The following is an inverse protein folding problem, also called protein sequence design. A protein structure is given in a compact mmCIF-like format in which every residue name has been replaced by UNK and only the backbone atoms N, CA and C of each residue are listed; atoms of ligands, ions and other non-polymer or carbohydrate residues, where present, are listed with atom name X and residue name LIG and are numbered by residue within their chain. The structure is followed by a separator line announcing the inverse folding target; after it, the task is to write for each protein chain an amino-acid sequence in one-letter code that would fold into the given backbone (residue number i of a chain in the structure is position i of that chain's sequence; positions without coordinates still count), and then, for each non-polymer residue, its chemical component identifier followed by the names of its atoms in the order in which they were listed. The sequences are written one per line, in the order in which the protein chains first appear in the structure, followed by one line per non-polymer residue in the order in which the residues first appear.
data_IF_224364804570
#
_entry.id   IF_224364804570
#
_cell.length_a   1.000
_cell.length_b   1.000
_cell.length_c   1.000
_cell.angle_alpha   90.00
_cell.angle_beta   90.00
_cell.angle_gamma   90.00
#
_symmetry.space_group_name_H-M   'P 1'
#
loop_
_entity.id
_entity.type
_entity.pdbx_description
1 polymer ?
#
# COMPACT_ATOMS: atom_id res chain seq x y z
N UNK A 1 -22.70 12.57 -10.55
CA UNK A 1 -21.58 12.67 -9.40
C UNK A 1 -22.73 12.81 -7.74
N UNK A 2 -23.53 13.62 -8.25
CA UNK A 2 -24.28 14.39 -7.03
C UNK A 2 -25.10 13.37 -6.66
N UNK A 3 -26.10 12.93 -7.84
CA UNK A 3 -26.85 11.39 -7.30
C UNK A 3 -26.54 10.48 -6.58
N UNK A 4 -25.32 9.69 -6.59
CA UNK A 4 -24.39 8.97 -5.97
C UNK A 4 -24.02 9.26 -4.36
N UNK A 5 -23.94 10.39 -4.34
CA UNK A 5 -23.44 11.03 -2.33
C UNK A 5 -24.71 10.91 -1.93
N UNK A 6 -25.70 11.46 -2.44
CA UNK A 6 -27.40 11.44 -1.44
C UNK A 6 -27.62 10.11 -1.22
N UNK A 7 -27.64 8.76 -1.79
CA UNK A 7 -27.80 7.34 -2.22
C UNK A 7 -27.31 7.04 -0.98
N UNK A 8 -25.61 7.02 -0.64
CA UNK A 8 -24.71 6.65 0.14
C UNK A 8 -25.02 7.27 1.27
N UNK A 9 -25.19 8.09 1.44
CA UNK A 9 -25.63 8.82 2.71
C UNK A 9 -26.81 8.42 3.56
N UNK A 10 -28.29 7.60 2.74
CA UNK A 10 -28.82 7.36 2.89
C UNK A 10 -28.98 5.80 3.28
N UNK A 11 -27.84 5.37 2.23
CA UNK A 11 -28.12 3.73 2.77
C UNK A 11 -27.29 3.89 4.43
N UNK A 12 -26.07 4.39 5.11
CA UNK A 12 -25.28 3.98 5.68
C UNK A 12 -25.99 4.51 7.46
N UNK A 13 -26.99 6.03 7.13
CA UNK A 13 -27.54 6.66 8.08
C UNK A 13 -28.88 6.59 7.76
N UNK A 14 -29.72 5.76 7.13
CA UNK A 14 -31.05 5.57 7.15
C UNK A 14 -31.44 4.46 7.15
N UNK A 15 -32.84 4.40 7.53
CA UNK A 15 -33.39 2.87 8.25
C UNK A 15 -33.51 1.76 7.41
N UNK A 16 -32.49 1.32 6.34
CA UNK A 16 -32.20 0.48 5.58
C UNK A 16 -30.77 -0.67 5.99
N UNK A 17 -29.97 0.52 6.78
CA UNK A 17 -28.97 0.00 7.40
C UNK A 17 -29.42 -1.02 8.40
N UNK A 18 -29.87 -0.99 9.33
CA UNK A 18 -30.30 -2.05 10.01
C UNK A 18 -30.43 -3.48 9.66
N UNK A 19 -31.01 -3.21 8.55
CA UNK A 19 -31.69 -4.89 7.56
C UNK A 19 -30.42 -4.89 6.56
N UNK A 20 -29.20 -4.34 6.79
CA UNK A 20 -28.49 -4.90 5.60
C UNK A 20 -27.01 -5.68 7.18
N UNK A 21 -27.67 -5.74 8.20
CA UNK A 21 -26.73 -6.06 9.47
C UNK A 21 -26.65 -7.48 9.08
N UNK A 22 -25.57 -8.22 9.82
CA UNK A 22 -25.29 -9.50 9.77
C UNK A 22 -26.17 -10.49 10.28
N UNK A 23 -26.97 -11.40 9.90
CA UNK A 23 -27.60 -12.17 10.70
C UNK A 23 -26.73 -13.84 10.48
N UNK A 24 -26.64 -14.24 11.30
CA UNK A 24 -26.45 -15.59 12.06
C UNK A 24 -27.28 -16.59 11.71
N UNK A 25 -28.05 -16.45 11.55
CA UNK A 25 -29.32 -17.30 11.36
C UNK A 25 -29.47 -18.39 12.64
N UNK A 26 -29.12 -17.71 13.70
CA UNK A 26 -29.16 -18.35 15.21
C UNK A 26 -27.86 -19.68 14.98
N UNK A 27 -27.23 -19.80 14.59
CA UNK A 27 -26.22 -19.86 14.38
C UNK A 27 -24.87 -19.50 14.96
N UNK A 28 -24.48 -19.85 16.10
CA UNK A 28 -23.05 -18.52 16.18
C UNK A 28 -21.74 -19.96 16.17
N UNK A 29 -21.05 -19.12 15.51
CA UNK A 29 -19.65 -19.01 15.45
C UNK A 29 -18.60 -18.08 15.68
N UNK A 30 -17.21 -18.10 15.85
CA UNK A 30 -16.51 -17.51 16.29
C UNK A 30 -16.15 -16.48 14.80
N UNK A 31 -16.63 -16.77 13.89
CA UNK A 31 -16.89 -15.80 12.62
C UNK A 31 -18.15 -14.99 12.59
N UNK A 32 -19.46 -15.38 13.33
CA UNK A 32 -20.19 -14.43 13.42
C UNK A 32 -20.29 -13.57 14.58
N UNK A 33 -19.66 -14.82 15.63
CA UNK A 33 -19.24 -13.00 17.05
C UNK A 33 -18.38 -12.23 16.57
N UNK A 34 -17.73 -12.63 15.92
CA UNK A 34 -16.18 -11.19 15.24
C UNK A 34 -17.14 -10.53 14.84
N UNK A 35 -18.03 -10.82 13.59
CA UNK A 35 -18.39 -9.87 12.58
C UNK A 35 -19.55 -9.20 13.47
N UNK A 36 -20.08 -9.45 14.47
CA UNK A 36 -21.19 -9.26 15.51
C UNK A 36 -20.40 -7.86 15.66
N UNK A 37 -19.32 -8.32 16.62
CA UNK A 37 -18.69 -7.01 17.69
C UNK A 37 -17.90 -5.71 16.41
N UNK A 38 -17.66 -6.18 15.41
CA UNK A 38 -17.14 -5.15 14.51
C UNK A 38 -18.32 -4.51 14.20
N UNK A 39 -19.70 -4.92 13.59
CA UNK A 39 -20.77 -3.90 12.95
C UNK A 39 -21.15 -3.24 14.59
N UNK A 40 -21.27 -3.72 15.66
CA UNK A 40 -21.10 -2.57 17.00
C UNK A 40 -20.46 -1.68 17.16
N UNK A 41 -19.28 -1.88 16.69
CA UNK A 41 -18.07 -0.71 17.50
C UNK A 41 -18.12 0.21 15.68
N UNK A 42 -18.33 -0.28 14.56
CA UNK A 42 -18.60 0.47 13.74
C UNK A 42 -19.41 1.56 13.47
N UNK A 43 -20.95 0.94 14.24
CA UNK A 43 -22.24 1.34 14.04
C UNK A 43 -22.22 2.42 15.51
N UNK A 44 -21.42 2.57 16.36
CA UNK A 44 -20.68 3.62 17.16
C UNK A 44 -20.33 5.37 16.64
N UNK A 45 -19.21 4.43 15.14
CA UNK A 45 -18.58 5.87 15.10
C UNK A 45 -19.56 6.32 14.00
N UNK A 46 -20.35 5.75 13.11
CA UNK A 46 -20.97 6.18 12.10
C UNK A 46 -22.27 6.89 12.96
N UNK A 47 -23.31 6.22 14.04
CA UNK A 47 -23.60 6.99 15.03
C UNK A 47 -23.43 8.35 15.18
N UNK A 48 -22.05 8.39 15.49
CA UNK A 48 -21.06 9.71 16.73
C UNK A 48 -20.88 11.04 15.12
N UNK A 49 -20.73 10.16 14.42
CA UNK A 49 -20.62 10.98 13.04
C UNK A 49 -21.76 11.72 12.59
N UNK A 50 -22.92 11.14 12.70
CA UNK A 50 -23.77 11.48 12.40
C UNK A 50 -24.87 12.52 13.76
N UNK A 51 -24.78 12.38 14.62
CA UNK A 51 -24.84 13.44 15.71
C UNK A 51 -24.04 14.59 15.78
N UNK A 52 -22.72 14.57 15.26
CA UNK A 52 -21.80 15.62 15.27
C UNK A 52 -22.12 16.60 14.21
N UNK A 53 -23.07 15.93 12.95
CA UNK A 53 -22.43 16.98 11.59
C UNK A 53 -24.24 17.11 11.92
N UNK A 54 -25.31 16.94 13.03
CA UNK A 54 -26.59 17.57 12.90
C UNK A 54 -26.84 19.00 13.21
N UNK A 55 -26.62 19.72 13.17
CA UNK A 55 -26.78 21.19 12.43
C UNK A 55 -27.77 21.47 11.55
N UNK A 56 -29.15 22.47 11.56
CA UNK A 56 -30.00 22.14 10.62
C UNK A 56 -29.30 23.18 9.69
N UNK A 57 -29.13 22.30 8.24
CA UNK A 57 -29.41 23.01 7.37
C UNK A 57 -28.83 21.76 5.67
N UNK A 58 -30.06 20.66 5.64
CA UNK A 58 -29.81 19.99 3.99
C UNK A 58 -28.95 19.55 3.63
N UNK A 59 -27.47 19.79 4.43
CA UNK A 59 -26.36 18.67 3.35
C UNK A 59 -25.68 18.27 4.53
N UNK A 60 -25.84 16.85 4.29
CA UNK A 60 -25.14 15.40 4.63
C UNK A 60 -23.45 16.16 4.53
N UNK A 61 -22.65 16.61 5.59
CA UNK A 61 -21.39 16.57 5.32
C UNK A 61 -20.60 15.21 5.39
N UNK A 62 -20.02 14.96 4.39
CA UNK A 62 -19.62 13.64 4.32
C UNK A 62 -18.34 13.70 4.98
N UNK A 63 -17.49 12.94 5.58
CA UNK A 63 -16.41 12.70 6.43
C UNK A 63 -15.39 13.63 6.04
N UNK A 64 -14.66 14.37 6.39
CA UNK A 64 -13.69 14.97 5.56
C UNK A 64 -12.32 14.99 5.74
N UNK A 65 -11.45 14.43 4.94
CA UNK A 65 -10.21 13.82 4.80
C UNK A 65 -9.17 15.12 5.30
N UNK A 66 -8.66 14.43 6.61
CA UNK A 66 -8.21 15.32 7.51
C UNK A 66 -6.68 15.05 6.72
N UNK A 67 -6.38 15.64 5.40
CA UNK A 67 -4.77 15.99 4.41
C UNK A 67 -3.65 16.14 5.31
N UNK A 68 -3.79 17.56 5.80
CA UNK A 68 -2.51 18.05 6.72
C UNK A 68 -2.21 16.97 7.80
N UNK A 69 -2.98 16.47 8.44
CA UNK A 69 -2.58 15.64 9.64
C UNK A 69 -2.13 14.61 9.03
N UNK A 70 -2.77 13.70 7.94
CA UNK A 70 -1.62 12.42 6.96
C UNK A 70 -0.65 12.87 6.95
N UNK A 71 -0.11 14.50 6.22
CA UNK A 71 1.08 14.96 5.82
C UNK A 71 1.89 15.09 6.80
N UNK A 72 1.78 15.04 7.99
CA UNK A 72 2.61 15.49 9.11
C UNK A 72 3.10 14.05 9.22
N UNK A 73 2.11 13.44 9.71
CA UNK A 73 2.59 11.97 10.02
C UNK A 73 3.23 11.21 8.99
N UNK A 74 3.27 11.01 7.32
CA UNK A 74 3.66 10.68 6.60
C UNK A 74 5.67 11.22 6.43
N UNK A 75 5.16 12.82 6.55
CA UNK A 75 6.75 12.97 6.65
C UNK A 75 7.85 12.81 7.71
N UNK A 76 7.37 12.83 8.98
CA UNK A 76 7.91 12.25 10.40
C UNK A 76 8.10 10.94 9.69
N UNK A 77 7.23 9.89 9.28
CA UNK A 77 7.75 8.43 9.21
C UNK A 77 8.95 8.34 7.94
N UNK A 78 9.09 9.07 7.13
CA UNK A 78 9.79 8.85 6.48
C UNK A 78 11.42 9.19 6.95
N UNK A 79 11.47 9.63 8.21
CA UNK A 79 12.99 10.25 8.83
C UNK A 79 12.74 9.70 9.79
N UNK A 80 11.99 9.32 10.74
CA UNK A 80 12.64 8.36 11.76
C UNK A 80 10.90 7.43 12.30
N UNK A 81 11.20 6.47 12.78
CA UNK A 81 10.56 5.34 13.02
C UNK A 81 10.91 5.04 14.93
N UNK A 82 10.13 4.70 15.32
CA UNK A 82 10.31 4.36 16.78
C UNK A 82 10.28 2.59 16.71
N UNK A 83 10.85 2.07 17.66
CA UNK A 83 11.78 0.87 18.13
C UNK A 83 10.06 -0.09 17.83
N UNK A 84 9.54 0.50 17.73
CA UNK A 84 7.76 0.06 18.04
C UNK A 84 8.04 -0.66 15.81
N UNK A 85 8.32 -0.44 15.12
CA UNK A 85 8.45 -0.68 14.08
C UNK A 85 9.98 -1.97 13.40
N UNK A 86 10.12 -2.31 14.67
CA UNK A 86 11.26 -3.41 14.35
C UNK A 86 10.89 -4.44 14.22
N UNK A 87 9.78 -4.66 13.96
CA UNK A 87 9.19 -6.17 12.96
C UNK A 87 9.01 -5.68 11.82
N UNK A 88 9.21 -4.48 11.28
CA UNK A 88 9.15 -4.03 9.84
C UNK A 88 10.65 -3.68 9.46
N UNK A 89 11.98 -4.04 9.80
CA UNK A 89 12.78 -4.00 9.67
C UNK A 89 13.79 -4.53 8.33
N UNK A 90 13.13 -5.83 7.91
CA UNK A 90 13.15 -6.53 6.37
C UNK A 90 11.75 -6.09 5.60
N UNK A 91 11.41 -4.76 5.94
CA UNK A 91 10.46 -4.28 4.95
C UNK A 91 10.36 -2.65 5.10
N UNK A 92 11.96 -2.20 5.24
CA UNK A 92 12.05 -0.90 4.86
C UNK A 92 11.83 0.02 3.13
N UNK A 93 11.96 -0.64 2.26
CA UNK A 93 11.34 -0.69 0.98
C UNK A 93 10.08 -0.74 1.02
N UNK A 94 9.39 -0.94 1.79
CA UNK A 94 7.65 -1.15 2.00
C UNK A 94 7.57 0.52 2.61
N UNK A 95 7.92 0.92 3.76
CA UNK A 95 8.07 1.99 4.51
C UNK A 95 8.23 2.83 3.58
N UNK A 96 9.14 2.80 2.76
CA UNK A 96 9.33 4.45 1.59
C UNK A 96 8.19 4.32 0.48
N UNK A 97 8.16 2.85 0.36
CA UNK A 97 6.80 2.84 -1.04
C UNK A 97 5.30 3.39 -0.28
N UNK A 98 5.00 2.76 0.64
CA UNK A 98 3.62 3.70 1.61
C UNK A 98 3.71 4.57 1.58
N UNK A 99 5.10 5.40 2.08
CA UNK A 99 4.90 6.59 2.70
C UNK A 99 4.90 7.64 1.35
N UNK A 100 5.43 7.11 0.46
CA UNK A 100 5.70 8.38 -0.99
C UNK A 100 4.58 8.09 -1.80
N UNK A 101 4.08 6.51 -1.81
CA UNK A 101 2.64 6.77 -2.32
C UNK A 101 1.46 7.32 -1.96
N UNK A 102 1.57 7.37 -0.31
CA UNK A 102 0.30 7.69 0.20
C UNK A 102 0.55 9.11 -0.05
N UNK A 103 1.62 10.54 0.18
CA UNK A 103 2.24 11.55 0.02
C UNK A 103 1.53 11.43 -1.73
N UNK A 104 1.74 10.96 -2.36
CA UNK A 104 1.80 11.49 -4.27
C UNK A 104 -0.10 11.33 -4.27
N UNK A 105 -0.83 10.56 -3.07
CA UNK A 105 -2.15 10.60 -3.50
C UNK A 105 -2.78 11.40 -2.88
N UNK A 106 -2.11 12.28 -1.95
CA UNK A 106 -2.34 13.59 -1.40
C UNK A 106 -2.22 14.79 -2.26
N UNK A 107 -1.30 14.60 -3.87
CA UNK A 107 -1.14 15.25 -4.35
C UNK A 107 0.03 16.30 -3.50
N UNK A 108 0.90 15.87 -2.29
CA UNK A 108 2.32 16.49 -1.78
C UNK A 108 3.04 15.90 -2.51
N UNK A 109 4.24 16.72 -2.67
CA UNK A 109 5.79 16.42 -3.12
C UNK A 109 6.54 16.35 -1.50
N UNK A 110 7.45 15.60 -1.88
CA UNK A 110 8.31 15.53 -0.65
C UNK A 110 9.84 16.04 -0.90
N UNK A 111 10.11 17.06 -0.64
CA UNK A 111 11.37 17.93 -1.10
C UNK A 111 12.81 16.88 -1.08
N UNK A 112 12.95 17.87 -2.40
CA UNK A 112 14.24 17.20 -3.24
C UNK A 112 15.64 16.39 -2.41
N UNK A 113 15.84 17.14 -1.37
CA UNK A 113 17.34 16.45 -0.42
C UNK A 113 16.76 15.13 0.36
N UNK A 114 15.18 15.20 0.80
CA UNK A 114 14.74 13.94 1.38
C UNK A 114 14.18 12.56 0.17
N UNK A 115 14.09 13.36 -0.67
CA UNK A 115 13.89 12.21 -2.06
C UNK A 115 15.64 11.75 -2.38
N UNK A 116 16.27 12.58 -2.33
CA UNK A 116 17.71 12.17 -2.49
C UNK A 116 18.12 11.24 -1.54
N UNK A 117 18.04 10.98 0.22
CA UNK A 117 18.21 10.45 0.86
C UNK A 117 17.57 9.40 0.71
N UNK A 118 16.25 8.81 0.69
CA UNK A 118 15.90 7.89 0.10
C UNK A 118 16.12 7.26 -1.12
N UNK A 119 16.87 7.97 -2.14
CA UNK A 119 17.64 7.14 -3.19
C UNK A 119 18.84 6.51 -2.73
N UNK A 120 19.19 7.01 -2.00
CA UNK A 120 20.49 6.77 -1.47
C UNK A 120 20.11 5.51 -0.42
N UNK A 121 19.55 5.55 0.43
CA UNK A 121 18.83 4.92 1.04
C UNK A 121 18.53 2.89 0.20
N UNK A 122 17.98 3.39 -0.59
CA UNK A 122 17.47 2.41 -1.61
C UNK A 122 18.33 1.50 -2.42
N UNK A 123 19.46 2.59 -2.15
CA UNK A 123 20.81 2.05 -3.45
C UNK A 123 21.23 0.84 -2.02
N UNK A 124 21.80 1.13 -0.83
CA UNK A 124 22.01 0.14 -0.05
C UNK A 124 21.60 -0.87 0.22
N UNK A 125 19.97 -1.00 -0.19
CA UNK A 125 19.14 -1.93 0.06
C UNK A 125 19.35 -2.95 -1.18
N UNK A 126 19.74 -2.69 -2.68
CA UNK A 126 19.66 -3.74 -3.33
C UNK A 126 21.35 -4.45 -3.20
N UNK A 127 21.07 -5.47 -3.97
CA UNK A 127 21.57 -6.43 -3.55
C UNK A 127 22.78 -6.72 -4.56
N UNK A 128 24.23 -6.88 -4.84
CA UNK A 128 25.11 -7.34 -5.55
C UNK A 128 25.01 -8.50 -6.88
N UNK A 129 24.01 -9.37 -6.35
CA UNK A 129 23.09 -10.01 -7.55
C UNK A 129 22.11 -9.61 -8.09
N UNK A 130 21.45 -8.78 -7.43
CA UNK A 130 20.12 -8.11 -8.11
C UNK A 130 19.35 -8.29 -6.96
N UNK A 131 18.11 -7.65 -7.71
CA UNK A 131 17.28 -7.28 -6.48
C UNK A 131 17.54 -6.23 -5.69
N UNK A 132 16.57 -6.26 -4.60
CA UNK A 132 16.66 -5.47 -3.79
C UNK A 132 16.08 -6.13 -2.31
N UNK A 133 16.90 -5.62 -1.07
CA UNK A 133 16.65 -6.63 0.05
C UNK A 133 15.80 -5.47 1.02
N UNK A 134 15.30 -6.37 2.16
CA UNK A 134 14.51 -5.80 3.13
C UNK A 134 14.97 -4.50 3.89
N UNK A 135 16.53 -4.42 3.70
CA UNK A 135 17.37 -3.20 4.46
C UNK A 135 19.20 -3.50 3.79
N UNK A 136 19.95 -2.83 4.66
CA UNK A 136 21.23 -3.00 3.76
C UNK A 136 21.83 -4.04 4.54
N UNK A 137 22.51 -4.66 3.28
CA UNK A 137 22.87 -6.09 3.30
C UNK A 137 22.29 -7.39 3.68
N UNK A 138 20.63 -7.36 3.89
CA UNK A 138 19.57 -8.19 3.60
C UNK A 138 19.77 -9.14 1.95
N UNK A 139 19.02 -10.00 2.25
CA UNK A 139 19.20 -10.86 0.81
C UNK A 139 17.95 -10.58 0.06
N UNK A 140 18.55 -10.38 -1.57
CA UNK A 140 16.99 -9.76 -2.30
C UNK A 140 16.34 -10.86 -2.00
N UNK A 141 15.21 -10.01 -2.34
CA UNK A 141 13.51 -10.23 -2.33
C UNK A 141 12.50 -10.08 -3.50
N UNK A 142 11.65 -10.32 -3.75
CA UNK A 142 10.34 -9.76 -4.64
C UNK A 142 9.67 -8.87 -3.85
N UNK A 143 9.14 -9.03 -2.43
CA UNK A 143 8.17 -8.55 -2.38
C UNK A 143 9.14 -6.25 -2.15
N UNK A 144 10.20 -6.63 -1.17
CA UNK A 144 10.94 -5.25 -1.10
C UNK A 144 12.00 -4.88 -2.57
N UNK A 145 12.20 -5.97 -2.98
CA UNK A 145 12.47 -4.90 -4.71
C UNK A 145 10.89 -4.56 -5.53
N UNK A 146 9.84 -5.00 -5.44
CA UNK A 146 8.73 -4.28 -5.91
C UNK A 146 8.59 -3.17 -5.47
N UNK A 147 8.68 -3.04 -3.47
CA UNK A 147 8.64 -1.10 -3.27
C UNK A 147 9.44 -0.83 -3.35
N UNK A 148 10.52 -1.02 -3.50
CA UNK A 148 11.82 0.00 -4.43
C UNK A 148 11.97 0.63 -5.79
N UNK A 149 11.37 0.06 -6.43
CA UNK A 149 11.41 0.13 -7.85
C UNK A 149 9.91 1.13 -7.85
N UNK A 150 8.77 0.63 -7.26
CA UNK A 150 7.73 1.81 -6.92
C UNK A 150 8.09 3.12 -6.16
N UNK A 151 8.83 2.96 -5.32
CA UNK A 151 9.23 4.39 -4.67
C UNK A 151 10.06 5.40 -5.49
N UNK A 152 10.99 4.49 -6.28
CA UNK A 152 12.12 5.16 -6.99
C UNK A 152 11.01 5.84 -8.19
N UNK A 153 10.48 5.15 -8.67
CA UNK A 153 9.03 5.75 -10.34
C UNK A 153 8.98 6.93 -9.50
N UNK A 154 8.14 6.68 -8.32
CA UNK A 154 7.24 7.67 -7.64
C UNK A 154 8.28 9.03 -7.23
N UNK A 155 9.72 8.88 -7.08
CA UNK A 155 10.22 10.28 -6.83
C UNK A 155 10.90 10.84 -8.33
N UNK A 156 10.52 9.73 -9.52
CA UNK A 156 11.02 10.38 -10.99
C UNK A 156 11.66 10.88 -11.21
N UNK A 157 13.23 10.86 -10.61
CA UNK A 157 13.72 11.81 -11.21
C UNK A 157 14.69 10.75 -11.68
N UNK A 158 15.97 11.18 -12.70
CA UNK A 158 17.26 10.77 -13.36
C UNK A 158 17.74 9.99 -12.13
N UNK A 159 18.09 10.41 -11.09
CA UNK A 159 19.08 9.68 -10.01
C UNK A 159 17.99 8.57 -9.32
N UNK A 160 17.15 8.81 -9.28
CA UNK A 160 16.35 7.52 -8.87
C UNK A 160 16.30 6.18 -9.56
N UNK A 161 16.10 6.80 -11.33
CA UNK A 161 16.32 5.36 -12.07
C UNK A 161 17.84 5.33 -12.23
N UNK A 162 18.75 5.75 -12.31
CA UNK A 162 19.95 5.13 -12.23
C UNK A 162 20.53 4.66 -11.34
N UNK A 163 19.40 4.30 -10.29
CA UNK A 163 19.68 3.22 -8.56
C UNK A 163 19.92 1.97 -9.20
N UNK A 164 18.96 1.67 -10.13
CA UNK A 164 18.14 0.30 -10.34
C UNK A 164 19.37 -0.71 -11.67
N UNK A 165 19.95 -1.39 -10.64
CA UNK A 165 20.89 -2.46 -11.88
C UNK A 165 19.91 -3.30 -13.03
N UNK A 166 19.74 -2.86 -13.86
CA UNK A 166 18.63 -3.28 -14.56
C UNK A 166 18.90 -4.92 -15.21
N UNK A 167 20.39 -5.17 -15.42
CA UNK A 167 21.03 -6.36 -16.17
C UNK A 167 20.77 -7.17 -14.74
N UNK A 168 20.84 -6.76 -13.06
CA UNK A 168 21.32 -8.07 -12.13
C UNK A 168 19.76 -8.30 -11.78
N UNK A 169 18.91 -7.26 -11.59
CA UNK A 169 17.61 -7.61 -11.58
C UNK A 169 17.04 -7.88 -12.27
N UNK A 170 17.27 -8.43 -13.71
CA UNK A 170 17.14 -9.43 -14.77
C UNK A 170 17.65 -11.05 -14.13
N UNK A 171 18.52 -11.07 -13.97
CA UNK A 171 19.37 -11.86 -13.34
C UNK A 171 18.88 -12.42 -12.21
N UNK A 172 18.50 -11.77 -11.04
CA UNK A 172 17.71 -11.92 -9.80
C UNK A 172 16.17 -12.92 -10.12
N UNK A 173 15.90 -12.02 -11.40
CA UNK A 173 14.20 -12.87 -11.52
C UNK A 173 14.64 -13.53 -12.73
N UNK A 174 15.36 -14.27 -13.33
CA UNK A 174 15.47 -15.17 -13.98
C UNK A 174 15.89 -16.51 -12.52
N UNK A 175 16.56 -16.18 -11.47
CA UNK A 175 17.00 -17.14 -10.61
C UNK A 175 15.90 -17.75 -9.58
N UNK A 176 15.07 -16.79 -9.49
CA UNK A 176 13.89 -17.12 -9.12
C UNK A 176 12.65 -17.91 -9.54
N UNK A 177 12.77 -17.74 -10.97
CA UNK A 177 11.95 -18.35 -11.73
C UNK A 177 12.11 -19.61 -11.73
N UNK A 178 10.68 -20.71 -11.53
CA UNK A 178 10.44 -22.11 -11.45
C UNK A 178 10.14 -22.64 -12.91
N UNK A 179 10.13 -23.85 -13.05
CA UNK A 179 9.86 -24.48 -14.15
C UNK A 179 8.72 -24.31 -14.41
N UNK A 180 7.87 -24.59 -13.57
CA UNK A 180 6.31 -24.24 -13.94
C UNK A 180 5.13 -23.33 -14.19
N UNK A 181 6.47 -22.16 -14.50
CA UNK A 181 6.17 -20.82 -14.87
C UNK A 181 5.96 -20.28 -13.12
N UNK A 182 5.43 -20.63 -12.14
CA UNK A 182 5.62 -19.70 -10.55
C UNK A 182 6.90 -19.15 -10.44
N UNK A 183 7.55 -18.01 -9.63
CA UNK A 183 8.32 -18.01 -9.05
C UNK A 183 8.37 -17.93 -7.55
N UNK A 184 9.65 -18.34 -7.09
CA UNK A 184 9.86 -18.03 -5.25
C UNK A 184 10.10 -16.72 -4.95
N UNK A 185 9.95 -16.03 -3.71
CA UNK A 185 9.76 -15.02 -3.56
C UNK A 185 11.14 -14.41 -3.08
N UNK A 186 12.22 -15.42 -2.92
CA UNK A 186 13.83 -15.05 -2.63
C UNK A 186 14.15 -16.81 -2.87
N UNK A 187 15.53 -16.79 -3.25
CA UNK A 187 16.45 -17.98 -2.89
C UNK A 187 16.04 -18.87 -2.19
N UNK A 188 15.39 -19.94 -2.07
CA UNK A 188 15.17 -20.46 -1.00
C UNK A 188 13.95 -19.97 -0.40
N UNK A 189 12.86 -19.25 -0.51
CA UNK A 189 11.34 -19.15 -0.20
C UNK A 189 10.52 -19.89 -0.26
N UNK A 190 9.47 -18.90 -0.15
CA UNK A 190 7.95 -19.52 -0.38
C UNK A 190 7.73 -19.69 -2.05
N UNK A 191 6.74 -19.80 -2.29
CA UNK A 191 5.59 -19.49 -3.48
C UNK A 191 4.74 -19.54 -3.60
N UNK A 192 4.16 -18.52 -4.06
CA UNK A 192 2.66 -17.73 -4.18
C UNK A 192 2.39 -17.01 -5.06
N UNK A 193 1.25 -16.80 -4.98
CA UNK A 193 1.10 -15.31 -6.74
C UNK A 193 1.14 -14.33 -5.86
N UNK A 194 1.83 -13.53 -5.17
CA UNK A 194 2.63 -12.45 -4.97
C UNK A 194 3.80 -12.28 -5.65
N UNK A 195 4.60 -13.56 -5.83
CA UNK A 195 5.85 -13.63 -6.51
C UNK A 195 5.19 -13.46 -8.76
N UNK A 196 4.07 -13.77 -8.80
CA UNK A 196 4.10 -14.15 -9.88
C UNK A 196 3.37 -12.06 -10.64
N UNK A 197 2.50 -11.45 -9.79
CA UNK A 197 2.81 -9.95 -9.90
C UNK A 197 3.61 -8.86 -9.94
N UNK A 198 4.74 -9.38 -9.15
CA UNK A 198 6.08 -8.73 -8.81
C UNK A 198 6.96 -8.60 -10.31
N UNK A 199 6.52 -9.82 -11.04
CA UNK A 199 7.52 -10.93 -12.34
C UNK A 199 6.80 -10.04 -13.65
N UNK A 200 5.47 -9.97 -13.25
CA UNK A 200 4.71 -10.03 -14.70
C UNK A 200 5.17 -9.14 -15.63
N UNK A 201 4.73 -9.50 -16.77
CA UNK A 201 5.02 -8.78 -18.14
C UNK A 201 3.65 -8.00 -18.81
N UNK A 202 3.64 -6.86 -18.95
CA UNK A 202 2.16 -6.26 -19.41
C UNK A 202 1.95 -7.55 -20.64
N UNK A 203 0.23 -8.10 -20.18
CA UNK A 203 -0.24 -8.39 -21.09
C UNK A 203 -0.60 -7.44 -22.62
N UNK A 204 -0.72 -8.13 -24.08
CA UNK A 204 -0.57 -7.34 -24.86
C UNK A 204 -1.95 -6.66 -25.09
N UNK A 205 -2.99 -6.75 -24.00
CA UNK A 205 -4.27 -6.14 -24.19
C UNK A 205 -4.35 -4.99 -22.89
N UNK A 206 -3.45 -4.22 -23.59
CA UNK A 206 -3.70 -2.41 -23.16
C UNK A 206 -4.14 -1.93 -21.77
N UNK A 207 -4.46 -2.81 -20.97
CA UNK A 207 -4.61 -2.40 -19.69
C UNK A 207 -3.81 -2.15 -18.48
N UNK A 208 -3.76 -0.72 -18.49
CA UNK A 208 -2.10 -0.41 -17.38
C UNK A 208 -2.91 -0.70 -15.93
N UNK A 209 -2.27 -2.01 -15.74
CA UNK A 209 -2.63 -1.92 -14.53
C UNK A 209 -0.54 -2.40 -13.78
N UNK A 210 -0.53 -1.33 -13.22
CA UNK A 210 0.76 -0.94 -12.79
C UNK A 210 2.12 -1.06 -13.76
N UNK A 211 2.76 -0.09 -13.56
CA UNK A 211 4.27 -0.34 -14.92
C UNK A 211 4.68 -1.40 -14.96
N UNK A 212 5.27 -2.00 -15.82
CA UNK A 212 6.28 -3.01 -16.08
C UNK A 212 7.24 -2.81 -15.47
N UNK A 213 8.10 -3.31 -14.94
CA UNK A 213 9.40 -3.21 -14.17
C UNK A 213 10.35 -2.77 -15.21
N UNK A 214 9.79 -3.49 -16.13
CA UNK A 214 10.71 -3.70 -17.61
C UNK A 214 10.69 -2.35 -18.64
N UNK A 215 10.08 -1.86 -18.29
CA UNK A 215 9.83 -0.11 -19.39
C UNK A 215 10.32 1.13 -18.55
N UNK A 216 10.73 0.92 -17.81
CA UNK A 216 12.01 1.98 -16.73
C UNK A 216 13.19 1.51 -17.55
#
# INVERSE_FOLDING_TARGET
MEETFTTLSQRYFGEKHNLELFKDDNVETVTSVQQKKVEETIQEVIRAQWLNHSIPQAVFSSPTLLQQQHYVYLKKGLQNLSDSYECLDASRPWLCYWILHSLELLNEHVPTPLSSDVCKFLARCQSPTGGFGGGPGQQAHLAPTYAAVNALCIIGTQEAYNIIDREKLLDFLFSVKQPDGSFVMHVGGEVDIRCVRVTDEAPSSGVRTVLPLWHL
#
